data_IF_048967332889
#
_entry.id   IF_048967332889
#
_cell.length_a   1.000
_cell.length_b   1.000
_cell.length_c   1.000
_cell.angle_alpha   90.00
_cell.angle_beta   90.00
_cell.angle_gamma   90.00
#
_symmetry.space_group_name_H-M   'P 1'
#
loop_
_entity.id
_entity.type
_entity.pdbx_description
1 polymer ?
#
# COMPACT_ATOMS: atom_id res chain seq x y z
N UNK A 1 -3.16 14.41 15.01
CA UNK A 1 -3.54 13.18 15.04
C UNK A 1 -4.09 12.99 14.03
N UNK A 2 -4.00 12.09 13.27
CA UNK A 2 -5.00 11.69 12.21
C UNK A 2 -6.01 10.77 12.09
N UNK A 3 -6.83 11.05 11.53
CA UNK A 3 -8.09 10.30 12.14
C UNK A 3 -8.43 9.45 10.90
N UNK A 4 -9.18 8.48 10.77
CA UNK A 4 -9.37 7.52 9.64
C UNK A 4 -10.80 6.76 10.27
N UNK A 5 -11.04 6.01 9.22
CA UNK A 5 -11.96 5.03 9.31
C UNK A 5 -11.63 3.84 8.43
N UNK A 6 -12.11 2.63 8.91
CA UNK A 6 -11.55 1.64 8.15
C UNK A 6 -12.85 0.61 8.52
N UNK A 7 -13.07 0.34 6.74
CA UNK A 7 -14.30 -0.50 6.74
C UNK A 7 -14.06 -1.98 5.93
N UNK A 8 -14.92 -2.84 5.71
CA UNK A 8 -14.62 -3.72 4.47
C UNK A 8 -15.55 -3.06 3.67
N UNK A 9 -14.52 -2.86 2.37
CA UNK A 9 -14.93 -2.33 1.11
C UNK A 9 -16.30 -3.42 0.63
N UNK A 10 -17.42 -2.90 0.05
CA UNK A 10 -18.84 -3.78 -0.58
C UNK A 10 -18.24 -3.48 -2.08
N UNK A 11 -18.24 -4.57 -3.27
CA UNK A 11 -18.29 -4.46 -4.31
C UNK A 11 -19.33 -3.72 -4.88
N UNK A 12 -18.70 -2.33 -5.58
CA UNK A 12 -20.18 -1.36 -6.53
C UNK A 12 -20.12 -0.20 -5.78
N UNK A 13 -19.83 -0.20 -4.48
CA UNK A 13 -20.06 0.61 -3.56
C UNK A 13 -18.61 2.18 -3.83
N UNK A 14 -19.31 3.23 -3.71
CA UNK A 14 -18.25 4.69 -4.19
C UNK A 14 -18.40 5.34 -3.22
N UNK A 15 -17.11 6.32 -2.88
CA UNK A 15 -16.98 6.92 -1.77
C UNK A 15 -16.51 8.49 -2.13
N UNK A 16 -17.24 9.12 -1.62
CA UNK A 16 -16.99 10.80 -1.64
C UNK A 16 -16.00 11.46 -0.77
N UNK A 17 -15.61 10.37 0.56
CA UNK A 17 -14.48 11.36 0.81
C UNK A 17 -12.96 10.90 0.26
N UNK A 18 -11.85 11.67 0.90
CA UNK A 18 -10.66 10.71 -0.03
C UNK A 18 -10.57 9.59 0.73
N UNK A 19 -10.13 8.33 -0.51
CA UNK A 19 -10.15 7.11 0.40
C UNK A 19 -8.77 6.04 -0.56
N UNK A 20 -8.21 4.97 0.27
CA UNK A 20 -7.68 4.23 -0.36
C UNK A 20 -8.13 2.86 -0.19
N UNK A 21 -7.61 1.32 -0.65
CA UNK A 21 -8.18 0.31 -0.29
C UNK A 21 -6.45 -0.41 0.16
N UNK A 22 -6.84 -1.02 1.18
CA UNK A 22 -5.69 -2.08 1.86
C UNK A 22 -6.30 -3.77 1.19
N UNK A 23 -5.67 -4.29 0.76
CA UNK A 23 -5.52 -5.61 0.59
C UNK A 23 -6.16 -6.72 1.59
N UNK A 24 -6.66 -7.52 1.95
CA UNK A 24 -7.11 -8.15 3.83
C UNK A 24 -7.17 -9.59 3.44
N UNK A 25 -6.51 -10.55 2.00
CA UNK A 25 -6.38 -11.70 1.71
C UNK A 25 -5.45 -11.59 1.12
N UNK A 26 -4.79 -12.99 1.38
CA UNK A 26 -3.55 -13.49 0.49
C UNK A 26 -1.94 -13.09 1.03
N UNK A 27 -0.76 -13.47 0.84
CA UNK A 27 -0.04 -12.71 1.40
C UNK A 27 0.85 -11.28 1.60
N UNK A 28 0.14 -10.50 0.81
CA UNK A 28 0.20 -9.11 0.39
C UNK A 28 -0.60 -8.43 1.22
N UNK A 29 -1.49 -8.63 1.96
CA UNK A 29 -2.17 -8.41 3.03
C UNK A 29 -1.76 -7.21 3.19
N UNK A 30 -2.74 -5.83 3.55
CA UNK A 30 -2.31 -5.01 3.91
C UNK A 30 -1.37 -3.51 3.02
N UNK A 31 -1.41 -4.44 1.77
CA UNK A 31 -0.98 -3.48 0.71
C UNK A 31 -1.70 -2.28 0.29
N UNK A 32 -1.74 -1.24 0.15
CA UNK A 32 -2.58 -0.01 0.01
C UNK A 32 -2.67 -0.08 -1.42
N UNK A 33 -3.21 0.28 -2.05
CA UNK A 33 -4.28 -0.23 -3.05
C UNK A 33 -5.10 1.38 -3.62
N UNK A 34 -5.11 2.26 -4.88
CA UNK A 34 -5.86 3.02 -5.46
C UNK A 34 -6.84 2.56 -5.96
N UNK A 35 -7.08 1.42 -6.65
CA UNK A 35 -8.49 1.07 -6.95
C UNK A 35 -8.71 -0.13 -6.24
N UNK A 36 -10.55 -0.16 -5.50
CA UNK A 36 -10.83 -1.89 -5.08
C UNK A 36 -10.18 -2.77 -5.89
N UNK A 37 -10.56 -4.01 -4.89
CA UNK A 37 -10.39 -5.22 -5.57
C UNK A 37 -11.28 -5.98 -4.66
N UNK A 38 -11.60 -7.52 -4.84
CA UNK A 38 -12.82 -7.91 -4.28
C UNK A 38 -12.30 -8.51 -2.67
N UNK A 39 -11.06 -8.44 -2.43
CA UNK A 39 -10.84 -8.54 -0.71
C UNK A 39 -10.05 -7.58 -0.14
N UNK A 40 -10.37 -6.28 -0.10
CA UNK A 40 -9.73 -5.24 0.84
C UNK A 40 -10.81 -4.19 2.05
N UNK A 41 -10.32 -4.01 2.11
CA UNK A 41 -10.21 -3.05 3.55
C UNK A 41 -10.88 -1.20 2.42
N UNK A 42 -11.12 -0.46 2.67
CA UNK A 42 -11.69 0.65 2.18
C UNK A 42 -11.25 1.81 3.46
N UNK A 43 -10.31 2.76 3.27
CA UNK A 43 -9.65 3.59 4.63
C UNK A 43 -10.18 4.65 3.70
N UNK A 44 -11.24 6.03 4.76
CA UNK A 44 -11.23 7.09 4.57
C UNK A 44 -10.92 8.11 5.40
N UNK A 45 -10.47 9.09 4.84
CA UNK A 45 -9.88 10.29 5.54
C UNK A 45 -10.40 11.44 5.38
N UNK A 46 -10.30 12.39 6.22
CA UNK A 46 -11.03 14.09 6.01
C UNK A 46 -10.79 15.16 5.00
N UNK A 47 -9.10 14.42 4.78
CA UNK A 47 -8.62 15.66 3.96
C UNK A 47 -7.89 14.95 2.86
N UNK A 48 -7.19 15.20 1.82
CA UNK A 48 -6.51 14.23 1.22
C UNK A 48 -4.71 14.54 1.40
N UNK A 49 -4.29 15.52 2.29
CA UNK A 49 -3.18 15.19 3.13
C UNK A 49 -2.88 13.92 3.55
N UNK A 50 -4.19 14.06 4.66
CA UNK A 50 -4.17 12.69 5.42
C UNK A 50 -4.04 11.36 4.56
N UNK A 51 -4.82 11.28 3.65
CA UNK A 51 -5.18 10.23 2.68
C UNK A 51 -4.00 9.92 2.12
N UNK A 52 -2.91 10.91 1.43
CA UNK A 52 -1.58 10.56 1.21
C UNK A 52 -0.65 9.96 2.32
N UNK A 53 -0.40 10.70 3.72
CA UNK A 53 0.34 9.99 4.68
C UNK A 53 -0.37 8.79 5.02
N UNK A 54 -1.48 8.16 5.29
CA UNK A 54 -1.72 7.05 5.62
C UNK A 54 -1.54 6.29 4.47
N UNK A 55 -1.81 6.39 2.90
CA UNK A 55 -1.22 5.50 2.22
C UNK A 55 0.12 5.11 2.67
N UNK A 56 0.94 5.87 2.28
CA UNK A 56 2.24 5.46 2.22
C UNK A 56 2.91 4.97 3.81
N UNK A 57 1.93 5.12 4.79
CA UNK A 57 2.55 4.80 5.87
C UNK A 57 2.21 3.37 6.01
N UNK A 58 1.05 3.02 5.42
CA UNK A 58 0.56 1.80 4.95
C UNK A 58 1.87 0.67 3.98
N UNK A 59 1.86 1.15 3.08
CA UNK A 59 3.00 0.78 2.71
C UNK A 59 4.12 0.24 3.28
N UNK A 60 5.11 1.68 3.91
CA UNK A 60 5.71 1.08 4.77
C UNK A 60 5.47 0.08 5.62
N UNK A 61 4.32 0.06 6.38
CA UNK A 61 3.66 -1.36 6.91
C UNK A 61 3.75 -2.41 6.58
N UNK A 62 3.03 -2.42 5.38
CA UNK A 62 3.27 -3.38 4.52
C UNK A 62 4.82 -4.03 4.18
N UNK A 63 5.81 -3.27 3.77
CA UNK A 63 7.17 -3.39 2.90
C UNK A 63 8.14 -3.89 4.59
N UNK A 64 7.78 -3.28 5.81
CA UNK A 64 8.77 -3.26 6.72
C UNK A 64 8.24 -4.94 7.49
N UNK A 65 6.70 -5.60 6.43
CA UNK A 65 6.33 -6.74 7.17
C UNK A 65 5.55 -6.27 8.58
N UNK A 66 4.77 -5.72 9.20
CA UNK A 66 4.28 -5.81 10.25
C UNK A 66 2.87 -6.17 10.27
N UNK A 67 2.37 -6.33 9.04
CA UNK A 67 1.18 -6.71 8.48
C UNK A 67 0.85 -8.31 8.53
N UNK A 68 2.42 -9.07 8.66
CA UNK A 68 2.66 -10.32 8.28
C UNK A 68 2.32 -11.01 9.68
N UNK A 69 2.59 -10.64 10.94
CA UNK A 69 2.75 -10.92 11.79
C UNK A 69 1.17 -11.03 12.18
N UNK A 70 0.40 -10.63 11.73
CA UNK A 70 -0.93 -11.02 11.81
C UNK A 70 -1.93 -11.77 10.90
N UNK A 71 -1.33 -12.31 10.24
CA UNK A 71 -1.63 -12.92 9.12
C UNK A 71 -2.63 -14.36 9.45
N UNK A 72 -3.21 -14.60 9.44
CA UNK A 72 -4.32 -15.77 9.89
C UNK A 72 -4.71 -16.68 8.71
N UNK A 73 -4.91 -18.18 8.56
CA UNK A 73 -5.39 -19.12 8.11
C UNK A 73 -4.21 -20.02 7.50
N UNK A 74 -4.44 -21.02 7.19
CA UNK A 74 -3.67 -22.36 6.83
C UNK A 74 -3.96 -22.41 5.30
N UNK A 75 -4.14 -22.15 4.49
CA UNK A 75 -4.47 -22.36 3.08
C UNK A 75 -4.16 -20.93 2.36
N UNK A 76 -5.43 -20.01 2.88
CA UNK A 76 -5.09 -18.69 2.00
C UNK A 76 -4.85 -17.72 3.06
N UNK A 77 -3.81 -17.20 3.57
CA UNK A 77 -3.43 -15.69 4.34
C UNK A 77 -4.49 -14.71 4.36
N UNK A 78 -5.23 -14.57 5.31
CA UNK A 78 -5.69 -12.84 5.29
C UNK A 78 -5.93 -12.33 6.79
N UNK A 79 -5.90 -10.69 6.76
CA UNK A 79 -5.96 -10.05 7.97
C UNK A 79 -7.32 -9.91 8.20
N UNK A 80 -7.40 -9.84 9.98
CA UNK A 80 -8.82 -9.51 10.22
C UNK A 80 -9.00 -7.85 10.52
N UNK A 81 -10.01 -6.99 9.94
CA UNK A 81 -9.93 -5.44 10.41
C UNK A 81 -9.52 -4.99 11.74
N UNK A 82 -9.76 -5.52 12.29
CA UNK A 82 -9.19 -5.59 13.66
C UNK A 82 -7.84 -4.94 14.11
N UNK A 83 -7.48 -6.30 13.46
CA UNK A 83 -5.68 -5.96 13.61
C UNK A 83 -5.05 -5.51 12.16
N UNK A 84 -5.84 -5.06 11.06
CA UNK A 84 -5.33 -4.15 10.50
C UNK A 84 -5.20 -3.04 11.19
N UNK A 85 -6.30 -2.59 11.80
CA UNK A 85 -6.60 -0.83 12.48
C UNK A 85 -5.40 -0.84 13.48
N UNK A 86 -5.73 -1.88 14.07
CA UNK A 86 -4.55 -1.97 15.36
C UNK A 86 -2.99 -1.48 15.48
N UNK A 87 -2.39 -2.11 13.79
CA UNK A 87 -1.18 -2.00 13.00
C UNK A 87 -1.03 -0.62 12.91
N UNK A 88 -2.24 -0.32 12.01
CA UNK A 88 -1.99 1.11 11.55
C UNK A 88 -2.05 2.32 13.09
N UNK A 89 -2.49 2.01 13.98
CA UNK A 89 -3.35 3.00 15.07
C UNK A 89 -1.77 3.15 15.96
N UNK A 90 -1.35 2.02 16.21
CA UNK A 90 0.20 1.82 16.47
C UNK A 90 1.34 2.41 16.33
N UNK A 91 1.25 2.69 14.89
CA UNK A 91 2.07 3.56 13.72
C UNK A 91 2.26 4.61 14.07
N UNK A 92 0.17 5.16 13.76
CA UNK A 92 0.19 6.40 14.56
C UNK A 92 0.69 7.18 15.61
N UNK A 93 0.14 6.30 16.56
CA UNK A 93 0.64 6.68 18.15
C UNK A 93 2.18 6.84 18.01
N UNK A 94 2.86 6.37 17.10
CA UNK A 94 4.46 6.23 17.91
C UNK A 94 4.80 7.37 16.50
N UNK A 95 4.50 7.62 15.67
CA UNK A 95 5.12 8.38 14.35
C UNK A 95 5.99 9.23 14.73
N UNK A 96 6.30 10.16 15.45
CA UNK A 96 7.32 11.15 16.09
C UNK A 96 8.23 10.26 16.55
N UNK A 97 7.60 9.23 17.27
CA UNK A 97 8.64 8.99 18.65
C UNK A 97 9.70 7.83 17.79
N UNK A 98 9.08 6.78 16.84
CA UNK A 98 9.70 6.00 15.91
C UNK A 98 10.02 6.37 14.58
N UNK A 99 10.12 7.73 14.39
CA UNK A 99 10.91 8.60 13.01
C UNK A 99 9.74 8.04 11.59
N UNK A 100 8.63 7.54 12.27
CA UNK A 100 7.85 7.28 10.93
C UNK A 100 7.84 7.81 9.94
N UNK A 101 7.84 9.32 10.51
CA UNK A 101 7.35 10.53 9.12
C UNK A 101 8.84 10.35 8.22
N UNK A 102 10.24 10.42 8.81
CA UNK A 102 11.18 10.13 7.99
C UNK A 102 11.51 8.91 7.43
N UNK A 103 11.17 7.77 8.40
CA UNK A 103 11.00 6.45 7.04
C UNK A 103 10.03 6.58 6.12
N UNK A 104 8.59 6.94 6.18
CA UNK A 104 7.74 7.11 5.31
C UNK A 104 8.79 7.92 4.15
N UNK A 105 9.09 9.35 4.19
CA UNK A 105 9.58 10.03 3.42
C UNK A 105 10.58 9.60 2.76
N UNK A 106 11.95 8.80 3.76
CA UNK A 106 12.54 7.82 2.85
C UNK A 106 12.67 6.66 1.48
N UNK A 107 11.46 6.08 2.03
CA UNK A 107 10.47 5.14 1.44
C UNK A 107 9.98 5.44 0.14
N UNK A 108 9.36 6.85 0.03
CA UNK A 108 8.75 7.36 -1.22
C UNK A 108 9.59 7.65 -1.88
N UNK A 109 11.40 7.94 -2.05
CA UNK A 109 12.07 8.11 -2.52
C UNK A 109 12.60 6.88 -3.23
N UNK A 110 12.94 6.16 -2.21
CA UNK A 110 13.15 4.74 -2.81
C UNK A 110 12.17 3.96 -4.15
N UNK A 111 11.39 4.21 -3.40
CA UNK A 111 10.20 3.55 -4.63
C UNK A 111 10.18 4.52 -5.60
N UNK A 112 10.56 5.53 -5.88
CA UNK A 112 10.54 6.39 -7.23
C UNK A 112 11.93 6.31 -7.93
N UNK A 113 13.12 5.77 -7.14
CA UNK A 113 13.95 5.39 -7.68
C UNK A 113 13.97 3.93 -8.06
N UNK A 114 13.15 2.87 -8.04
CA UNK A 114 12.78 1.54 -7.89
C UNK A 114 12.07 1.54 -9.32
N UNK A 115 11.19 2.82 -9.48
CA UNK A 115 10.34 2.55 -10.28
C UNK A 115 10.89 3.11 -12.14
N UNK A 116 11.79 4.28 -11.52
CA UNK A 116 12.78 4.48 -12.97
C UNK A 116 13.84 3.54 -13.10
N UNK A 117 14.13 2.35 -12.48
CA UNK A 117 15.01 1.71 -13.01
C UNK A 117 14.26 0.46 -13.66
N UNK A 118 12.93 0.16 -12.93
CA UNK A 118 11.93 -0.92 -13.82
C UNK A 118 11.71 -0.29 -14.69
N UNK A 119 11.73 0.92 -15.25
CA UNK A 119 11.49 2.05 -16.80
C UNK A 119 12.34 1.43 -17.43
N UNK A 120 13.95 1.86 -17.24
CA UNK A 120 14.98 1.42 -17.87
C UNK A 120 15.11 0.10 -18.03
N UNK A 121 14.85 -0.95 -17.47
CA UNK A 121 14.73 -2.33 -17.64
C UNK A 121 13.99 -2.64 -19.02
N UNK A 122 12.67 -1.73 -18.52
CA UNK A 122 11.52 -2.64 -19.84
C UNK A 122 11.98 -1.14 -21.20
N UNK A 123 13.05 -0.11 -21.15
CA UNK A 123 12.93 0.47 -22.33
C UNK A 123 14.07 -0.51 -23.08
N UNK A 124 15.43 -0.88 -22.31
CA UNK A 124 16.62 -1.83 -22.49
C UNK A 124 15.64 -2.94 -23.55
N UNK A 125 14.41 -3.75 -22.56
CA UNK A 125 14.04 -4.75 -23.00
C UNK A 125 13.20 -4.69 -24.85
N UNK A 126 12.75 -3.27 -24.88
CA UNK A 126 12.13 -2.90 -25.94
C UNK A 126 13.05 -3.03 -27.03
N UNK A 127 14.31 -2.36 -26.79
CA UNK A 127 15.39 -2.01 -27.88
C UNK A 127 16.30 -3.40 -28.02
N UNK A 128 16.10 -4.29 -27.60
CA UNK A 128 16.75 -5.80 -28.11
C UNK A 128 15.49 -5.80 -29.19
N UNK A 129 14.20 -5.95 -28.69
CA UNK A 129 13.43 -6.57 -30.08
C UNK A 129 13.58 -5.69 -31.20
N UNK A 130 13.26 -4.72 -31.37
CA UNK A 130 13.61 -3.45 -32.04
C UNK A 130 14.85 -3.93 -32.86
N UNK A 131 15.85 -3.73 -32.37
CA UNK A 131 17.63 -4.10 -33.05
C UNK A 131 17.28 -5.52 -33.65
N UNK A 132 16.36 -6.60 -33.24
CA UNK A 132 16.47 -7.81 -33.78
C UNK A 132 15.15 -8.05 -34.59
N UNK A 133 14.28 -7.15 -34.55
CA UNK A 133 13.02 -6.96 -35.53
C UNK A 133 13.60 -5.98 -36.81
N UNK A 134 14.49 -4.65 -36.96
CA UNK A 134 15.33 -4.43 -38.26
C UNK A 134 15.95 -4.63 -38.94
N UNK A 135 16.27 -6.31 -38.65
CA UNK A 135 17.05 -7.09 -39.77
C UNK A 135 16.40 -8.38 -40.63
N UNK A 136 14.87 -7.89 -40.30
CA UNK A 136 13.84 -9.19 -41.20
C UNK A 136 12.86 -8.18 -41.90
#
# INVERSE_FOLDING_TARGET
>A
MQIFEIKTHQIGRTYAKPHFFILNKGLNSGKPLDKPCPNCFVITTITRAERESLYYLCLSLKVGQFFAYYLKGSVIPFIGISDAKKVINAALQNYETHQWQMKVEKLKKITAFEENLQQQLSTIAKLKIALLKAQI
#
